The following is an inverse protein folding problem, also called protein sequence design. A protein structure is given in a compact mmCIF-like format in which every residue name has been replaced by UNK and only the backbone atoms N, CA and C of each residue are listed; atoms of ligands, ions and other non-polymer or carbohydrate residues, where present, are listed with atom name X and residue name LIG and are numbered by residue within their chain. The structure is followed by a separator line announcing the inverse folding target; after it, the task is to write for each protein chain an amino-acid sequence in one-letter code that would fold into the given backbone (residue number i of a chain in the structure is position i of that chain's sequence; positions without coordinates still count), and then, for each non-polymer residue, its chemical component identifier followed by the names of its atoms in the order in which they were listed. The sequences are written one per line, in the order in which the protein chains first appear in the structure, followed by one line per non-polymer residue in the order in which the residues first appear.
data_IF_944017672458
#
_entry.id   IF_944017672458
#
_cell.length_a   1.000
_cell.length_b   1.000
_cell.length_c   1.000
_cell.angle_alpha   90.00
_cell.angle_beta   90.00
_cell.angle_gamma   90.00
#
_symmetry.space_group_name_H-M   'P 1'
#
loop_
_entity.id
_entity.type
_entity.pdbx_description
1 polymer ?
#
# COMPACT_ATOMS: atom_id res chain seq x y z
N UNK A 1 17.96 -37.06 -10.77
CA UNK A 1 17.13 -36.20 -9.98
C UNK A 1 18.86 -36.07 -9.09
N UNK A 2 18.89 -34.29 -8.84
CA UNK A 2 20.46 -34.10 -8.11
C UNK A 2 20.03 -34.79 -6.59
N UNK A 3 20.58 -35.12 -5.84
CA UNK A 3 20.62 -35.25 -4.45
C UNK A 3 21.48 -34.36 -3.66
N UNK A 4 21.14 -33.69 -2.82
CA UNK A 4 21.86 -33.02 -1.86
C UNK A 4 22.85 -33.48 -1.13
N UNK A 5 23.70 -33.72 -1.27
CA UNK A 5 25.18 -34.07 0.03
C UNK A 5 24.87 -33.62 1.56
N UNK A 6 24.68 -34.64 2.28
CA UNK A 6 24.81 -34.50 3.63
C UNK A 6 25.01 -33.03 4.54
N UNK A 7 26.61 -32.77 3.86
CA UNK A 7 27.16 -31.76 4.33
C UNK A 7 26.37 -30.22 4.14
N UNK A 8 25.79 -30.31 2.78
CA UNK A 8 25.02 -29.26 2.30
C UNK A 8 23.83 -28.70 3.02
N UNK A 9 22.94 -29.69 3.20
CA UNK A 9 22.20 -30.21 4.13
C UNK A 9 22.02 -29.76 5.46
N UNK A 10 23.31 -30.20 5.83
CA UNK A 10 23.73 -29.30 7.72
C UNK A 10 24.07 -28.00 6.77
N UNK A 11 24.83 -27.48 6.62
CA UNK A 11 25.29 -26.29 6.19
C UNK A 11 23.48 -25.27 5.87
N UNK A 12 22.80 -25.71 4.92
CA UNK A 12 21.33 -24.84 5.34
C UNK A 12 20.93 -24.71 6.25
N UNK A 13 20.88 -25.84 7.75
CA UNK A 13 20.15 -25.50 8.49
C UNK A 13 20.98 -24.37 9.96
N UNK A 14 21.99 -23.82 9.19
CA UNK A 14 22.97 -23.35 9.85
C UNK A 14 22.49 -21.39 9.83
N UNK A 15 22.67 -20.70 10.33
CA UNK A 15 22.20 -18.98 10.44
C UNK A 15 20.70 -18.37 10.25
N UNK A 16 20.14 -19.51 11.41
CA UNK A 16 18.88 -18.91 11.31
C UNK A 16 17.62 -19.56 9.69
N UNK A 17 17.85 -20.32 9.29
CA UNK A 17 16.94 -20.29 8.48
C UNK A 17 15.58 -20.66 7.92
N UNK A 18 15.08 -20.50 8.96
CA UNK A 18 13.24 -20.46 9.27
C UNK A 18 13.24 -19.07 9.80
N UNK A 19 11.73 -18.55 9.31
CA UNK A 19 11.39 -17.38 9.64
C UNK A 19 11.49 -16.76 11.33
N UNK A 20 11.59 -15.92 11.76
CA UNK A 20 11.37 -15.16 13.27
C UNK A 20 10.34 -16.54 14.33
N UNK A 21 10.44 -16.07 15.34
CA UNK A 21 9.20 -16.59 16.26
C UNK A 21 7.81 -16.06 15.79
N UNK A 22 6.85 -16.16 16.12
CA UNK A 22 5.71 -15.74 15.71
C UNK A 22 4.73 -14.80 17.24
N UNK A 23 4.75 -13.96 17.18
CA UNK A 23 4.34 -13.12 18.24
C UNK A 23 2.87 -14.09 18.84
N UNK A 24 3.21 -14.15 20.11
CA UNK A 24 2.03 -14.82 20.35
C UNK A 24 0.09 -13.74 20.42
N UNK A 25 -0.32 -15.18 20.26
CA UNK A 25 -2.04 -14.60 19.51
C UNK A 25 -2.46 -13.61 20.34
N UNK A 26 -2.86 -13.15 21.48
CA UNK A 26 -3.26 -12.01 22.46
C UNK A 26 -2.04 -10.96 22.15
N UNK A 27 -1.46 -11.39 22.12
CA UNK A 27 -0.54 -9.76 21.63
C UNK A 27 -0.54 -9.27 20.30
N UNK A 28 -0.82 -10.04 19.67
CA UNK A 28 -1.15 -9.40 17.92
C UNK A 28 -2.50 -9.17 18.00
N UNK A 29 -3.54 -9.81 18.70
CA UNK A 29 -4.71 -9.43 18.48
C UNK A 29 -4.71 -8.38 19.45
N UNK A 30 -3.88 -7.80 20.34
CA UNK A 30 -4.17 -6.42 21.13
C UNK A 30 -3.59 -5.33 20.19
N UNK A 31 -2.44 -5.47 19.58
CA UNK A 31 -2.27 -4.52 18.37
C UNK A 31 -2.74 -4.32 17.27
N UNK A 32 -3.33 -5.11 16.85
CA UNK A 32 -4.25 -5.37 15.47
C UNK A 32 -5.61 -4.37 16.01
N UNK A 33 -6.23 -4.96 17.27
CA UNK A 33 -7.43 -4.20 17.54
C UNK A 33 -6.91 -2.92 17.99
N UNK A 34 -6.24 -2.37 18.99
CA UNK A 34 -5.52 -0.84 19.15
C UNK A 34 -5.92 0.07 17.91
N UNK A 35 -4.87 -0.54 17.12
CA UNK A 35 -4.77 -0.22 15.84
C UNK A 35 -5.69 0.14 15.02
N UNK A 36 -6.61 -0.97 14.94
CA UNK A 36 -7.64 -0.81 13.41
C UNK A 36 -8.86 -0.23 14.32
N UNK A 37 -8.71 0.27 16.08
CA UNK A 37 -9.79 1.01 16.32
C UNK A 37 -9.49 2.35 15.94
N UNK A 38 -8.25 2.67 16.18
CA UNK A 38 -7.90 4.11 15.93
C UNK A 38 -7.70 4.81 14.21
N UNK A 39 -7.54 3.82 13.61
CA UNK A 39 -8.06 4.22 11.83
C UNK A 39 -9.30 4.05 11.40
N UNK A 40 -10.05 3.26 12.31
CA UNK A 40 -11.63 3.68 12.19
C UNK A 40 -11.84 4.87 12.84
N UNK A 41 -11.95 5.52 13.76
CA UNK A 41 -11.53 6.91 14.04
C UNK A 41 -11.42 7.80 13.16
N UNK A 42 -10.44 7.97 12.25
CA UNK A 42 -9.62 8.41 11.01
C UNK A 42 -10.58 8.44 9.90
N UNK A 43 -11.37 7.37 9.76
CA UNK A 43 -11.71 6.62 7.95
C UNK A 43 -10.74 6.20 7.26
N UNK A 44 -9.51 5.38 7.96
CA UNK A 44 -8.13 5.03 7.31
C UNK A 44 -8.01 3.40 7.58
N UNK A 45 -8.87 2.78 7.59
CA UNK A 45 -9.13 1.43 7.25
C UNK A 45 -8.43 0.31 6.44
N UNK A 46 -8.59 1.42 5.46
CA UNK A 46 -7.75 0.17 4.06
C UNK A 46 -6.63 0.98 4.43
N UNK A 47 -6.09 1.71 4.08
CA UNK A 47 -4.49 2.12 4.83
C UNK A 47 -4.06 1.32 5.66
N UNK A 48 -4.87 0.90 7.10
CA UNK A 48 -3.99 0.09 8.55
C UNK A 48 -4.13 -1.38 7.72
N UNK A 49 -5.40 -1.75 7.09
CA UNK A 49 -5.12 -3.08 6.17
C UNK A 49 -3.69 -3.29 5.46
N UNK A 50 -3.26 -1.88 4.45
CA UNK A 50 -1.88 -2.19 3.96
C UNK A 50 -1.00 -2.39 4.19
N UNK A 51 -0.63 -0.71 5.58
CA UNK A 51 0.46 -0.51 6.25
C UNK A 51 0.57 -2.81 7.17
N UNK A 52 -0.45 -3.14 7.96
CA UNK A 52 -0.27 -3.81 8.62
C UNK A 52 0.03 -5.36 8.01
N UNK A 53 -0.22 -5.10 6.57
CA UNK A 53 -0.09 -6.40 5.74
C UNK A 53 1.82 -5.89 5.38
N UNK A 54 2.14 -5.07 5.04
CA UNK A 54 3.09 -4.56 4.49
C UNK A 54 4.21 -4.85 5.57
N UNK A 55 3.79 -4.10 7.20
CA UNK A 55 4.50 -4.79 8.27
C UNK A 55 4.68 -5.65 8.75
N UNK A 56 4.01 -6.76 8.88
CA UNK A 56 3.86 -7.98 8.97
C UNK A 56 4.88 -8.68 8.58
N UNK A 57 4.94 -8.73 6.95
CA UNK A 57 5.49 -9.36 5.82
C UNK A 57 6.94 -8.76 6.13
N UNK A 58 7.09 -7.59 6.67
CA UNK A 58 8.61 -7.31 6.25
C UNK A 58 9.46 -7.97 7.45
N UNK A 59 8.37 -7.75 8.74
CA UNK A 59 8.97 -8.20 9.76
C UNK A 59 9.52 -10.34 9.88
N UNK A 60 8.71 -10.22 8.61
CA UNK A 60 8.84 -11.91 8.02
C UNK A 60 8.62 -12.44 8.83
N UNK A 61 6.86 -12.33 9.33
CA UNK A 61 5.92 -12.88 9.91
C UNK A 61 4.60 -13.81 9.05
N UNK A 62 5.05 -14.58 8.20
CA UNK A 62 4.11 -15.22 7.29
C UNK A 62 2.82 -15.45 7.63
N UNK A 63 2.60 -16.53 9.01
CA UNK A 63 1.46 -17.08 9.43
C UNK A 63 0.93 -16.02 10.27
N UNK A 64 1.34 -15.04 10.43
CA UNK A 64 0.60 -13.71 10.84
C UNK A 64 0.05 -12.76 9.80
N UNK A 65 0.37 -12.70 8.41
CA UNK A 65 -0.23 -12.26 7.68
C UNK A 65 -1.71 -13.09 7.62
N UNK A 66 -2.23 -14.56 7.59
CA UNK A 66 -2.99 -14.98 7.51
C UNK A 66 -3.85 -14.77 8.71
N UNK A 67 -2.96 -14.54 10.01
CA UNK A 67 -4.19 -14.60 11.00
C UNK A 67 -4.86 -12.76 10.73
N UNK A 68 -3.76 -11.56 10.43
CA UNK A 68 -4.31 -10.17 10.08
C UNK A 68 -5.38 -11.03 9.02
N UNK A 69 -5.87 -11.36 7.99
CA UNK A 69 -6.29 -11.55 7.26
C UNK A 69 -7.79 -12.18 8.27
N UNK A 70 -7.80 -13.75 9.20
CA UNK A 70 -9.01 -13.64 9.84
C UNK A 70 -9.68 -12.64 11.00
N UNK A 71 -8.45 -12.33 11.28
CA UNK A 71 -9.05 -11.24 12.13
C UNK A 71 -9.83 -9.96 11.48
N UNK A 72 -9.09 -9.69 10.26
CA UNK A 72 -10.51 -8.58 9.79
C UNK A 72 -11.44 -9.21 9.08
N UNK A 73 -11.48 -10.12 9.09
CA UNK A 73 -12.76 -11.14 8.13
C UNK A 73 -13.76 -11.50 9.43
N UNK A 74 -13.41 -11.99 10.50
CA UNK A 74 -14.34 -12.87 11.56
C UNK A 74 -14.57 -12.04 12.89
N UNK A 75 -15.81 -12.25 13.30
CA UNK A 75 -15.94 -11.79 14.91
C UNK A 75 -14.57 -12.11 15.71
N UNK A 76 -14.75 -13.31 16.06
CA UNK A 76 -13.49 -14.44 16.53
C UNK A 76 -12.71 -14.88 14.83
N UNK A 77 -11.07 -14.53 15.26
CA UNK A 77 -9.99 -14.43 14.78
C UNK A 77 -10.17 -16.29 14.71
N UNK A 78 -10.24 -17.16 15.68
CA UNK A 78 -10.24 -18.58 15.44
C UNK A 78 -11.59 -19.14 15.03
N UNK A 79 -12.91 -18.56 14.42
CA UNK A 79 -13.47 -19.50 14.26
C UNK A 79 -14.04 -18.88 12.97
N UNK A 80 -13.98 -19.78 12.32
CA UNK A 80 -14.47 -19.67 10.62
C UNK A 80 -16.07 -18.87 10.04
N UNK A 81 -16.81 -19.59 11.32
CA UNK A 81 -18.24 -19.45 11.27
C UNK A 81 -18.66 -17.99 11.44
N UNK A 82 -18.25 -17.28 12.57
CA UNK A 82 -18.01 -16.15 12.26
C UNK A 82 -17.65 -15.13 11.40
N UNK A 83 -17.18 -15.28 10.18
CA UNK A 83 -16.60 -14.76 8.93
C UNK A 83 -17.81 -13.39 8.84
N UNK A 84 -17.99 -13.04 8.40
CA UNK A 84 -18.72 -11.82 8.43
C UNK A 84 -19.79 -11.74 7.12
N UNK A 85 -18.59 -11.45 5.98
CA UNK A 85 -19.54 -12.13 4.24
C UNK A 85 -18.54 -12.35 3.48
N UNK A 86 -18.93 -13.15 2.56
CA UNK A 86 -17.97 -13.63 1.04
C UNK A 86 -17.25 -12.58 0.86
N UNK A 87 -18.21 -11.00 0.27
CA UNK A 87 -17.80 -10.32 -0.34
C UNK A 87 -16.72 -9.09 0.01
N UNK A 88 -17.26 -8.98 1.44
CA UNK A 88 -16.02 -8.52 2.38
C UNK A 88 -14.44 -9.46 2.48
N UNK A 89 -14.90 -10.40 2.87
CA UNK A 89 -13.83 -11.75 2.80
C UNK A 89 -12.66 -11.58 1.35
N UNK A 90 -13.33 -11.36 0.50
CA UNK A 90 -12.92 -11.18 -1.05
C UNK A 90 -12.09 -10.26 -1.05
N UNK A 91 -12.85 -8.78 -0.78
CA UNK A 91 -12.05 -7.67 -0.98
C UNK A 91 -11.08 -7.37 0.54
N UNK A 92 -11.43 -7.85 1.07
CA UNK A 92 -9.82 -8.05 2.91
C UNK A 92 -8.71 -8.60 1.58
N UNK A 93 -8.92 -9.83 1.00
CA UNK A 93 -7.80 -11.09 0.68
C UNK A 93 -7.37 -10.16 -0.68
N UNK A 94 -7.96 -9.39 -1.60
CA UNK A 94 -7.42 -8.55 -2.67
C UNK A 94 -6.70 -7.74 -2.09
N UNK A 95 -6.90 -6.86 -1.27
CA UNK A 95 -6.08 -5.88 -0.79
C UNK A 95 -5.00 -6.38 0.00
N UNK A 96 -4.70 -7.42 0.70
CA UNK A 96 -3.81 -8.02 1.24
C UNK A 96 -2.84 -8.32 -0.06
N UNK A 97 -3.42 -9.27 -0.32
CA UNK A 97 -2.62 -10.06 -2.06
C UNK A 97 -1.81 -8.14 -2.85
N UNK A 98 -2.62 -7.83 -2.99
CA UNK A 98 -2.01 -6.45 -3.96
C UNK A 98 -1.14 -5.63 -2.87
N UNK A 99 -1.27 -5.80 -1.89
CA UNK A 99 -0.17 -5.25 -0.92
C UNK A 99 1.28 -6.03 -1.04
N UNK A 100 0.98 -7.38 -0.68
CA UNK A 100 1.99 -8.09 -0.44
C UNK A 100 3.17 -8.17 -1.72
N UNK A 101 2.12 -8.29 -3.11
CA UNK A 101 2.83 -8.08 -4.37
C UNK A 101 3.49 -6.56 -4.08
N UNK A 102 3.21 -5.47 -4.31
CA UNK A 102 3.32 -4.64 -4.60
C UNK A 102 4.80 -4.44 -3.73
N UNK A 103 4.99 -4.81 -2.26
CA UNK A 103 6.06 -5.05 -1.23
C UNK A 103 7.12 -5.43 -1.93
N UNK A 104 6.90 -6.45 -3.06
CA UNK A 104 7.95 -7.00 -3.25
C UNK A 104 9.27 -6.09 -3.99
N UNK A 105 9.01 -5.22 -4.14
CA UNK A 105 10.08 -3.94 -5.07
C UNK A 105 10.78 -3.45 -3.40
N UNK A 106 10.27 -3.70 -2.33
CA UNK A 106 10.82 -2.83 -1.32
C UNK A 106 11.44 -3.94 -0.29
N UNK A 107 10.95 -5.32 -0.15
CA UNK A 107 11.66 -6.26 0.52
C UNK A 107 12.12 -7.59 -0.11
N UNK A 108 11.82 -7.31 -1.65
CA UNK A 108 12.16 -9.33 -2.36
C UNK A 108 11.24 -9.89 -2.51
N UNK A 109 11.07 -10.68 -3.66
CA UNK A 109 10.69 -11.93 -3.29
C UNK A 109 10.58 -12.66 -2.69
N UNK A 110 11.55 -13.71 -1.66
CA UNK A 110 11.27 -14.49 -0.80
C UNK A 110 10.44 -14.28 0.06
N UNK A 111 10.68 -13.01 0.82
CA UNK A 111 9.51 -12.87 2.02
C UNK A 111 8.23 -12.32 1.52
N UNK A 112 7.93 -12.50 0.50
CA UNK A 112 7.03 -12.41 -0.20
C UNK A 112 6.29 -13.54 -0.58
N UNK A 113 6.68 -14.31 -1.07
CA UNK A 113 6.76 -16.28 -1.47
C UNK A 113 5.90 -16.66 -0.23
N UNK A 114 6.80 -16.29 1.02
CA UNK A 114 6.92 -17.27 1.99
C UNK A 114 5.41 -16.46 2.35
N UNK A 115 5.08 -15.40 2.99
CA UNK A 115 3.81 -14.30 3.44
C UNK A 115 2.32 -15.34 2.96
N UNK A 116 2.66 -14.64 1.03
CA UNK A 116 1.38 -15.43 0.01
C UNK A 116 0.90 -16.92 0.53
N UNK A 117 2.34 -17.73 0.35
CA UNK A 117 2.02 -19.25 0.71
C UNK A 117 1.16 -18.87 1.83
N UNK A 118 1.08 -18.86 3.01
CA UNK A 118 0.71 -19.23 4.39
C UNK A 118 -0.43 -18.14 4.31
N UNK A 119 -0.64 -16.74 3.67
CA UNK A 119 -1.96 -16.63 3.22
C UNK A 119 -2.89 -16.88 2.62
N UNK A 120 -2.26 -17.57 1.87
CA UNK A 120 -3.28 -18.74 0.80
C UNK A 120 -3.87 -19.39 1.55
N UNK A 121 -2.80 -20.36 2.34
CA UNK A 121 -3.52 -21.30 3.05
C UNK A 121 -4.29 -20.92 4.03
N UNK A 122 -4.47 -19.72 4.51
CA UNK A 122 -5.23 -19.35 5.27
C UNK A 122 -7.20 -18.62 4.86
N UNK A 123 -6.58 -18.67 3.75
CA UNK A 123 -7.88 -18.05 2.94
C UNK A 123 -9.17 -19.42 2.94
N UNK A 124 -10.43 -19.68 2.71
CA UNK A 124 -11.21 -20.16 2.64
C UNK A 124 -11.72 -20.42 0.62
N UNK A 125 -12.07 -21.58 0.82
CA UNK A 125 -12.13 -21.59 -0.76
C UNK A 125 -13.10 -21.19 -1.54
N UNK A 126 -14.22 -20.15 -1.18
CA UNK A 126 -15.28 -19.96 -1.90
C UNK A 126 -14.93 -18.26 -1.40
N UNK A 127 -13.57 -18.27 -0.98
CA UNK A 127 -13.18 -16.76 -1.42
C UNK A 127 -11.85 -16.70 -2.62
N UNK A 128 -11.21 -17.79 -2.23
CA UNK A 128 -9.86 -18.44 -3.66
C UNK A 128 -10.62 -18.81 -4.73
N UNK A 129 -11.82 -18.87 -4.92
CA UNK A 129 -12.66 -19.56 -5.89
C UNK A 129 -13.24 -17.71 -6.95
N UNK A 130 -13.37 -16.90 -5.54
CA UNK A 130 -13.98 -15.70 -6.71
C UNK A 130 -12.49 -14.56 -6.32
N UNK A 131 -11.62 -15.11 -6.02
CA UNK A 131 -10.30 -13.82 -6.54
C UNK A 131 -9.85 -13.92 -7.36
N UNK A 132 -8.94 -13.13 -8.62
CA UNK A 132 -8.58 -12.80 -9.66
C UNK A 132 -7.62 -13.96 -9.95
N UNK A 133 -7.18 -14.83 -11.10
CA UNK A 133 -6.83 -15.70 -11.38
C UNK A 133 -5.67 -14.81 -12.33
N UNK A 134 -5.94 -14.10 -13.25
CA UNK A 134 -5.40 -13.63 -14.04
C UNK A 134 -4.57 -12.70 -13.83
N UNK A 135 -3.23 -12.08 -14.91
CA UNK A 135 -2.64 -11.01 -14.45
C UNK A 135 -3.59 -9.72 -15.26
N UNK A 136 -4.06 -9.19 -13.70
CA UNK A 136 -4.94 -7.71 -14.33
C UNK A 136 -4.01 -6.71 -15.08
N UNK A 137 -2.36 -7.35 -14.83
CA UNK A 137 -1.63 -5.79 -15.09
C UNK A 137 -0.98 -5.96 -16.48
N UNK A 138 -1.33 -7.60 -17.10
CA UNK A 138 -0.81 -7.71 -18.67
C UNK A 138 -0.93 -6.44 -19.64
N UNK A 139 0.34 -5.90 -19.95
CA UNK A 139 0.57 -4.37 -20.28
C UNK A 139 1.63 -4.87 -21.24
N UNK A 140 1.76 -4.24 -22.76
CA UNK A 140 3.15 -4.24 -23.56
C UNK A 140 4.06 -3.50 -22.57
N UNK A 141 5.21 -3.45 -23.09
CA UNK A 141 7.02 -2.81 -22.71
C UNK A 141 6.52 -1.68 -22.99
N UNK A 142 5.66 -0.56 -23.55
CA UNK A 142 6.34 0.94 -23.66
C UNK A 142 5.01 1.09 -22.87
N UNK A 143 3.60 0.74 -22.71
CA UNK A 143 3.10 0.79 -21.61
C UNK A 143 3.62 0.77 -20.04
N UNK A 144 3.75 0.10 -19.80
CA UNK A 144 4.32 -0.25 -18.16
C UNK A 144 5.52 0.83 -18.12
N UNK A 145 6.37 1.03 -19.25
CA UNK A 145 7.32 2.19 -19.09
C UNK A 145 6.78 3.59 -19.06
N UNK A 146 5.61 3.79 -19.62
CA UNK A 146 4.92 4.82 -19.61
C UNK A 146 4.26 5.10 -18.33
N UNK A 147 3.52 4.20 -17.76
CA UNK A 147 3.51 3.82 -16.38
C UNK A 147 4.17 4.66 -15.86
N UNK A 148 5.06 3.69 -15.25
CA UNK A 148 6.21 3.86 -14.36
C UNK A 148 6.93 4.87 -14.77
N UNK A 149 6.82 6.50 -15.63
CA UNK A 149 7.54 7.38 -15.66
C UNK A 149 6.07 8.53 -14.85
N UNK A 150 4.68 8.09 -15.25
CA UNK A 150 4.25 9.03 -14.69
C UNK A 150 4.24 9.08 -13.26
N UNK A 151 4.19 7.75 -13.06
CA UNK A 151 4.42 7.53 -11.44
C UNK A 151 5.46 8.72 -10.59
N UNK A 152 6.80 8.10 -11.45
CA UNK A 152 7.72 8.48 -11.26
C UNK A 152 7.54 9.89 -10.97
N UNK A 153 7.12 10.55 -11.66
CA UNK A 153 6.86 12.01 -12.38
C UNK A 153 6.32 12.99 -10.83
N UNK A 154 5.15 12.21 -10.68
CA UNK A 154 4.26 12.55 -9.53
C UNK A 154 4.78 12.32 -8.21
N UNK A 155 5.73 11.40 -8.08
CA UNK A 155 6.08 11.31 -7.01
C UNK A 155 7.79 12.84 -6.71
N UNK A 156 8.61 12.71 -7.58
CA UNK A 156 9.85 12.97 -7.56
C UNK A 156 9.97 14.09 -8.12
N UNK A 157 8.77 15.08 -8.61
CA UNK A 157 8.70 16.45 -9.23
C UNK A 157 9.30 17.54 -8.15
N UNK A 158 9.94 18.85 -8.65
CA UNK A 158 10.76 18.77 -9.86
C UNK A 158 11.54 18.12 -9.82
N UNK A 159 12.48 17.36 -9.21
CA UNK A 159 13.56 16.37 -8.90
C UNK A 159 13.72 15.31 -9.68
N UNK A 160 12.39 14.98 -10.63
CA UNK A 160 12.63 13.82 -11.39
C UNK A 160 13.71 13.53 -12.34
N UNK A 161 14.08 14.24 -13.29
CA UNK A 161 15.17 14.52 -14.24
C UNK A 161 16.59 14.22 -13.17
N UNK A 162 16.96 15.09 -12.26
CA UNK A 162 18.03 15.39 -11.73
C UNK A 162 18.13 13.67 -11.00
N UNK A 163 16.90 12.95 -10.21
CA UNK A 163 17.30 11.94 -9.44
C UNK A 163 17.54 10.90 -10.66
N UNK A 164 17.04 10.87 -12.00
CA UNK A 164 16.58 9.67 -12.55
C UNK A 164 18.33 9.68 -13.27
N UNK A 165 18.81 10.51 -13.72
CA UNK A 165 20.26 11.15 -14.09
C UNK A 165 21.26 10.24 -12.96
N UNK A 166 21.12 10.83 -12.00
CA UNK A 166 21.95 10.16 -10.48
C UNK A 166 21.91 8.98 -10.52
N UNK A 167 20.53 8.20 -10.44
CA UNK A 167 20.87 6.55 -10.45
C UNK A 167 21.15 6.10 -11.78
N UNK A 168 20.82 6.81 -12.75
CA UNK A 168 21.43 5.84 -13.85
C UNK A 168 22.74 5.67 -14.04
N UNK A 169 23.62 6.81 -13.50
CA UNK A 169 24.86 6.70 -13.20
C UNK A 169 25.67 5.79 -12.23
N UNK A 170 24.96 5.32 -11.45
CA UNK A 170 25.09 4.12 -10.59
C UNK A 170 25.01 2.70 -11.19
N UNK A 171 24.46 2.33 -12.49
CA UNK A 171 24.46 1.40 -13.83
C UNK A 171 23.11 1.56 -14.39
N UNK A 172 23.44 1.13 -15.57
CA UNK A 172 22.79 2.33 -16.90
C UNK A 172 21.24 1.38 -16.84
N UNK A 173 20.97 -0.11 -16.60
CA UNK A 173 19.87 -0.49 -16.25
C UNK A 173 19.11 -0.96 -14.94
N UNK A 174 20.16 -0.11 -14.02
CA UNK A 174 19.02 0.04 -13.02
C UNK A 174 17.84 0.91 -12.85
N UNK A 175 17.89 2.24 -13.43
CA UNK A 175 16.80 2.93 -13.46
C UNK A 175 15.90 2.92 -14.52
N UNK A 176 15.98 1.68 -15.40
CA UNK A 176 15.20 0.94 -16.44
C UNK A 176 14.46 0.43 -15.98
N UNK A 177 15.14 -0.41 -14.97
CA UNK A 177 14.55 -1.71 -13.86
C UNK A 177 13.49 -1.23 -12.92
N UNK A 178 13.98 0.40 -12.27
CA UNK A 178 13.00 1.03 -11.26
C UNK A 178 11.86 1.36 -11.57
N UNK A 179 11.92 1.87 -12.90
CA UNK A 179 10.65 2.20 -13.82
C UNK A 179 9.87 1.26 -14.20
N UNK A 180 10.21 0.11 -14.89
CA UNK A 180 9.39 -1.13 -15.14
C UNK A 180 8.90 -1.46 -13.51
N UNK A 181 9.36 -1.08 -12.83
CA UNK A 181 8.86 -1.91 -11.54
C UNK A 181 7.95 -0.67 -11.10
N UNK A 182 8.10 0.23 -11.04
CA UNK A 182 7.03 1.64 -11.15
C UNK A 182 5.92 0.86 -11.68
N UNK A 183 5.95 1.02 -13.08
CA UNK A 183 5.23 0.69 -13.94
C UNK A 183 4.49 -0.42 -13.91
N UNK A 184 5.03 -1.70 -13.93
CA UNK A 184 4.30 -3.05 -13.79
C UNK A 184 4.23 -3.55 -12.51
N UNK A 185 4.29 -2.69 -11.63
CA UNK A 185 4.04 -3.56 -9.91
C UNK A 185 3.22 -1.85 -8.86
N UNK A 186 4.08 -1.27 -8.96
CA UNK A 186 3.57 0.25 -8.33
C UNK A 186 2.53 0.62 -8.78
N UNK A 187 2.60 1.24 -9.78
CA UNK A 187 1.23 2.35 -10.35
C UNK A 187 -0.20 1.83 -10.06
N UNK A 188 -1.51 2.35 -9.77
CA UNK A 188 -2.73 1.89 -9.94
C UNK A 188 -3.03 1.02 -11.23
N UNK A 189 -3.71 0.24 -11.24
CA UNK A 189 -4.42 -0.91 -12.48
C UNK A 189 -4.60 0.22 -13.64
N UNK A 190 -5.80 1.16 -13.33
CA UNK A 190 -5.67 2.70 -14.19
C UNK A 190 -5.17 3.65 -14.07
N UNK A 191 -4.28 4.10 -15.24
CA UNK A 191 -3.92 5.42 -14.66
C UNK A 191 -4.40 5.95 -15.70
N UNK A 192 -5.02 7.00 -15.62
CA UNK A 192 -5.96 7.51 -16.98
C UNK A 192 -5.21 7.71 -18.21
N UNK A 193 -5.37 6.98 -19.66
CA UNK A 193 -4.28 7.18 -20.36
C UNK A 193 -4.19 8.68 -21.33
N UNK A 194 -5.73 9.46 -20.58
CA UNK A 194 -5.03 11.01 -21.30
C UNK A 194 -4.11 11.55 -20.55
N UNK A 195 -3.70 11.57 -19.33
CA UNK A 195 -2.31 11.97 -18.96
C UNK A 195 -1.51 11.43 -20.32
N UNK A 196 -1.37 10.59 -20.33
CA UNK A 196 -0.28 10.12 -21.56
C UNK A 196 0.00 10.91 -22.80
N UNK A 197 -1.33 11.39 -22.98
CA UNK A 197 -1.38 12.25 -24.62
C UNK A 197 -0.67 13.61 -24.45
N UNK A 198 -0.76 14.43 -22.97
CA UNK A 198 -0.08 15.34 -22.25
C UNK A 198 1.49 15.73 -22.71
N UNK A 199 2.16 14.82 -22.54
CA UNK A 199 3.64 14.67 -22.54
C UNK A 199 4.44 14.21 -23.66
N UNK A 200 3.83 14.08 -25.33
CA UNK A 200 4.04 14.12 -26.66
C UNK A 200 4.17 15.55 -27.22
N UNK A 201 3.83 16.84 -26.60
CA UNK A 201 4.10 17.88 -27.44
C UNK A 201 4.87 18.61 -27.13
N UNK A 202 6.03 18.66 -27.15
CA UNK A 202 7.11 19.31 -26.50
C UNK A 202 7.89 19.82 -28.06
N UNK A 203 7.52 20.06 -29.14
CA UNK A 203 7.70 21.12 -30.00
C UNK A 203 6.65 21.57 -30.95
N UNK A 204 6.95 23.19 -31.71
CA UNK A 204 5.71 23.78 -32.16
C UNK A 204 5.40 24.88 -31.86
N UNK A 205 6.42 26.38 -32.16
CA UNK A 205 5.53 26.83 -31.85
C UNK A 205 4.20 27.61 -32.23
N UNK A 206 3.82 28.76 -32.12
CA UNK A 206 3.03 29.48 -32.95
C UNK A 206 1.56 30.73 -32.04
N UNK A 207 1.87 32.12 -31.75
CA UNK A 207 1.17 32.76 -31.57
C UNK A 207 -0.06 33.19 -30.93
N UNK A 208 -0.01 33.95 -30.19
CA UNK A 208 -1.43 34.41 -29.20
C UNK A 208 -2.61 34.77 -30.01
N UNK A 209 -3.62 34.95 -29.45
CA UNK A 209 -5.24 35.57 -29.53
C UNK A 209 -6.10 35.61 -28.32
N UNK A 210 -6.29 37.24 -28.08
CA UNK A 210 -6.90 37.71 -27.02
C UNK A 210 -8.95 37.54 -27.45
N UNK A 211 -9.24 37.38 -26.00
CA UNK A 211 -10.73 37.12 -26.44
C UNK A 211 -11.82 37.34 -25.11
N UNK A 212 -12.39 38.16 -24.95
CA UNK A 212 -13.24 38.81 -23.66
C UNK A 212 -14.26 37.99 -23.18
N UNK A 213 -14.96 38.02 -22.82
CA UNK A 213 -16.40 38.61 -21.95
C UNK A 213 -17.42 37.32 -20.62
N UNK A 214 -17.91 38.02 -20.18
CA UNK A 214 -19.47 38.20 -19.48
C UNK A 214 -19.36 36.66 -18.71
N UNK A 215 -20.19 37.56 -17.08
CA UNK A 215 -20.32 37.10 -16.04
C UNK A 215 -21.43 36.35 -15.79
N UNK A 216 -21.70 35.91 -15.21
CA UNK A 216 -23.13 35.37 -14.79
C UNK A 216 -23.13 34.68 -12.91
N UNK A 217 -23.38 35.34 -12.22
CA UNK A 217 -23.91 34.71 -10.27
C UNK A 217 -24.98 33.54 -10.67
N UNK A 218 -25.41 33.05 -9.62
CA UNK A 218 -26.42 32.72 -9.01
C UNK A 218 -26.31 32.58 -7.72
N UNK A 219 -27.13 33.23 -6.94
CA UNK A 219 -27.68 33.10 -5.61
C UNK A 219 -27.84 32.02 -5.06
N UNK A 220 -27.30 32.05 -3.37
CA UNK A 220 -27.78 31.61 -2.17
C UNK A 220 -29.44 31.05 -2.81
N UNK A 221 -29.41 29.56 -1.97
CA UNK A 221 -30.60 29.60 -1.20
C UNK A 221 -30.70 28.52 -0.07
N UNK A 222 -30.20 28.92 1.21
CA UNK A 222 -30.49 28.37 2.30
C UNK A 222 -31.77 27.47 2.84
N UNK A 223 -31.55 26.17 3.10
CA UNK A 223 -32.79 25.58 3.96
C UNK A 223 -32.06 24.63 5.18
N UNK A 224 -32.56 25.36 6.50
CA UNK A 224 -32.52 24.90 7.80
C UNK A 224 -33.57 23.45 7.62
N UNK A 225 -32.72 22.42 7.91
CA UNK A 225 -33.54 21.55 9.10
C UNK A 225 -33.22 21.15 9.98
N UNK A 226 -34.15 21.13 11.20
CA UNK A 226 -33.63 20.72 12.63
C UNK A 226 -34.45 19.48 13.02
N UNK A 227 -33.69 18.35 13.48
CA UNK A 227 -34.39 17.50 14.68
C UNK A 227 -33.27 16.28 14.83
N UNK A 228 -33.14 15.85 16.54
CA UNK A 228 -32.54 15.29 17.52
C UNK A 228 -34.04 14.65 17.58
N UNK A 229 -33.99 13.12 17.73
CA UNK A 229 -33.39 12.57 18.87
C UNK A 229 -32.81 11.03 19.14
N UNK A 230 -31.94 10.80 20.05
CA UNK A 230 -31.45 9.51 20.59
C UNK A 230 -31.81 8.32 20.61
N UNK A 231 -31.12 7.58 20.78
CA UNK A 231 -30.71 6.09 21.00
C UNK A 231 -30.41 5.00 20.45
N UNK A 232 -28.76 4.74 20.83
CA UNK A 232 -28.27 3.23 21.61
C UNK A 232 -28.94 2.10 20.42
N UNK A 233 -27.44 1.36 19.68
CA UNK A 233 -27.34 0.18 19.48
C UNK A 233 -27.55 0.17 18.21
N UNK A 234 -26.75 -0.55 17.09
CA UNK A 234 -26.49 -1.03 16.09
C UNK A 234 -25.24 -0.40 15.13
N UNK A 235 -23.87 -0.31 15.27
CA UNK A 235 -22.93 0.17 14.43
C UNK A 235 -21.96 -0.88 14.13
N UNK A 236 -22.37 -1.69 13.42
CA UNK A 236 -21.88 -3.22 12.35
C UNK A 236 -22.80 -3.25 10.95
N UNK A 237 -22.64 -1.74 10.16
CA UNK A 237 -23.08 -1.69 8.51
C UNK A 237 -21.66 -1.64 7.84
N UNK A 238 -21.93 -2.55 6.77
CA UNK A 238 -21.07 -2.06 5.73
C UNK A 238 -20.22 -0.99 5.47
N UNK A 239 -18.66 -1.20 5.55
CA UNK A 239 -17.71 -0.65 5.09
C UNK A 239 -16.61 -1.26 4.20
N UNK A 240 -16.65 -2.44 4.45
CA UNK A 240 -16.04 -3.25 3.08
C UNK A 240 -16.67 -3.40 2.01
N UNK A 241 -18.22 -2.57 1.58
CA UNK A 241 -18.76 -3.21 0.49
C UNK A 241 -18.49 -1.71 -0.60
N UNK A 242 -17.10 -1.40 -1.23
CA UNK A 242 -16.83 -0.47 -2.26
C UNK A 242 -17.85 -0.46 -2.88
N UNK A 243 -18.68 0.64 -3.27
CA UNK A 243 -19.37 0.66 -4.68
C UNK A 243 -18.10 0.79 -5.46
N UNK A 244 -17.28 -0.34 -6.43
CA UNK A 244 -16.91 -1.13 -7.77
C UNK A 244 -18.19 -1.94 -8.57
N UNK A 245 -18.62 -1.23 -9.65
CA UNK A 245 -19.26 -1.41 -10.31
C UNK A 245 -18.65 -2.74 -11.41
N UNK A 246 -17.02 -2.90 -11.29
CA UNK A 246 -16.38 -3.96 -11.91
C UNK A 246 -15.99 -5.65 -11.14
N UNK A 247 -15.99 -6.51 -11.75
CA UNK A 247 -15.06 -7.56 -11.29
C UNK A 247 -13.27 -6.83 -10.92
N UNK A 248 -12.83 -6.21 -12.17
CA UNK A 248 -11.72 -6.44 -12.52
C UNK A 248 -10.51 -4.99 -11.90
N UNK A 249 -10.98 -3.89 -10.92
CA UNK A 249 -10.29 -3.83 -10.45
C UNK A 249 -10.21 -3.87 -8.80
N UNK A 250 -10.54 -5.34 -8.30
CA UNK A 250 -10.80 -5.33 -6.82
C UNK A 250 -9.25 -5.68 -6.22
N UNK A 251 -9.23 -4.78 -5.24
CA UNK A 251 -7.73 -4.57 -4.64
C UNK A 251 -6.88 -3.67 -5.35
N UNK A 252 -7.07 -2.57 -6.41
CA UNK A 252 -6.83 -1.97 -6.49
C UNK A 252 -6.77 -0.69 -5.35
N UNK A 253 -5.11 -0.73 -5.54
CA UNK A 253 -4.64 0.32 -4.11
C UNK A 253 -4.16 1.78 -5.00
N UNK A 254 -4.86 2.64 -4.57
CA UNK A 254 -4.68 4.06 -4.74
C UNK A 254 -3.07 4.39 -5.14
N UNK A 255 -2.91 5.81 -5.29
CA UNK A 255 -2.02 6.36 -5.32
C UNK A 255 -1.10 6.41 -3.90
N UNK A 256 -2.00 7.38 -3.00
CA UNK A 256 -1.41 7.38 -1.70
C UNK A 256 -1.26 5.86 -1.23
N UNK A 257 -1.92 5.13 -1.12
CA UNK A 257 -2.18 3.99 -0.59
C UNK A 257 -0.79 2.92 -0.98
N UNK A 258 -0.36 3.30 -2.54
CA UNK A 258 1.14 2.69 -2.98
C UNK A 258 2.09 3.18 -2.13
N UNK A 259 2.15 4.99 -1.75
CA UNK A 259 3.10 5.68 -0.90
C UNK A 259 3.13 4.83 0.51
N UNK A 260 2.16 4.57 1.16
CA UNK A 260 1.55 3.70 2.46
C UNK A 260 2.39 1.98 2.04
N UNK A 261 2.08 1.55 1.61
CA UNK A 261 2.87 0.25 0.76
C UNK A 261 4.32 0.33 1.36
N UNK A 262 5.00 1.48 0.69
CA UNK A 262 6.81 1.50 0.41
C UNK A 262 6.78 2.50 2.05
N UNK A 263 6.07 3.22 2.56
CA UNK A 263 6.31 3.91 4.13
C UNK A 263 6.78 2.73 4.84
N UNK A 264 5.16 1.96 5.20
CA UNK A 264 5.92 0.56 5.86
C UNK A 264 6.87 -0.11 5.72
N UNK A 265 6.82 -0.92 4.44
CA UNK A 265 7.67 -1.68 4.03
C UNK A 265 9.03 -0.93 4.87
N UNK A 266 9.70 0.11 4.02
CA UNK A 266 11.20 0.80 4.10
C UNK A 266 11.28 1.31 5.81
N UNK A 267 9.81 1.73 6.68
CA UNK A 267 10.27 1.98 8.05
C UNK A 267 10.15 0.27 8.88
N UNK A 268 9.60 -0.57 8.45
CA UNK A 268 9.57 -2.38 9.28
C UNK A 268 11.37 -2.55 8.59
N UNK A 269 11.55 -2.24 7.99
CA UNK A 269 13.09 -2.46 7.09
C UNK A 269 14.11 -2.18 7.89
N UNK A 270 13.98 -0.83 8.04
CA UNK A 270 15.04 -0.32 8.97
C UNK A 270 16.18 0.15 7.94
N UNK A 271 17.54 0.83 8.56
CA UNK A 271 18.56 1.18 7.91
C UNK A 271 18.69 1.68 6.31
N UNK A 272 17.38 2.12 6.01
CA UNK A 272 17.53 2.80 4.53
C UNK A 272 16.50 4.14 4.68
N UNK A 273 17.16 4.94 5.62
CA UNK A 273 16.03 5.94 6.24
C UNK A 273 16.23 7.32 5.48
N UNK A 274 17.02 7.30 4.03
CA UNK A 274 16.76 8.22 3.23
C UNK A 274 16.04 7.42 2.23
N UNK A 275 15.43 6.28 1.73
CA UNK A 275 14.16 5.89 0.46
C UNK A 275 13.33 5.95 1.80
N UNK A 276 13.27 5.86 3.07
CA UNK A 276 11.66 6.05 3.73
C UNK A 276 11.62 7.25 3.63
N UNK A 277 12.21 8.45 3.88
CA UNK A 277 12.31 9.77 3.89
C UNK A 277 11.45 10.28 1.91
N UNK A 278 12.14 9.52 1.11
CA UNK A 278 11.45 9.73 0.39
C UNK A 278 10.28 9.51 0.08
N UNK A 279 9.84 8.29 0.16
CA UNK A 279 8.36 7.54 0.29
C UNK A 279 7.17 8.31 1.08
N UNK A 280 8.10 9.04 2.43
CA UNK A 280 6.73 9.58 3.41
C UNK A 280 6.52 10.83 2.77
N UNK A 281 7.63 11.52 1.58
CA UNK A 281 7.51 12.55 1.14
C UNK A 281 6.23 12.18 -0.62
N UNK A 282 6.74 11.18 -1.06
CA UNK A 282 5.82 10.88 -2.05
C UNK A 282 4.58 10.59 -1.55
N UNK A 283 4.01 10.14 -0.02
CA UNK A 283 2.96 10.55 0.63
C UNK A 283 2.07 11.66 0.60
N UNK A 284 3.02 12.47 1.32
CA UNK A 284 2.61 13.91 1.33
C UNK A 284 2.46 14.82 0.35
N UNK A 285 2.96 14.09 -0.81
CA UNK A 285 3.07 14.85 -2.41
C UNK A 285 1.78 14.25 -2.86
N UNK A 286 1.00 13.08 -2.39
CA UNK A 286 -0.33 12.84 -2.98
C UNK A 286 -1.40 13.77 -2.72
N UNK A 287 -1.07 14.59 -1.87
CA UNK A 287 -1.99 15.26 -1.82
C UNK A 287 -2.37 16.56 -2.99
N UNK A 288 -1.90 16.29 -3.75
CA UNK A 288 -1.53 17.61 -4.86
C UNK A 288 -1.38 16.21 -6.61
N UNK A 289 -2.36 15.02 -6.08
CA UNK A 289 -2.26 14.00 -7.14
C UNK A 289 -3.51 14.20 -7.97
N UNK A 290 -4.40 14.87 -7.62
CA UNK A 290 -5.20 15.14 -8.72
C UNK A 290 -4.98 16.17 -9.61
N UNK A 291 -4.07 16.91 -9.48
CA UNK A 291 -3.53 17.50 -10.32
C UNK A 291 -2.71 16.89 -11.88
N UNK A 292 -2.33 15.87 -11.01
CA UNK A 292 -1.35 14.76 -11.93
C UNK A 292 -2.64 13.65 -12.71
N UNK A 293 -3.72 13.69 -12.06
CA UNK A 293 -4.84 13.01 -12.84
C UNK A 293 -5.14 11.74 -12.29
N UNK A 294 -4.69 11.89 -11.01
CA UNK A 294 -4.68 10.73 -10.04
C UNK A 294 -6.46 10.86 -9.18
N UNK A 295 -7.62 9.87 -9.34
CA UNK A 295 -8.53 9.68 -8.49
C UNK A 295 -8.09 9.92 -6.47
N UNK A 296 -8.40 10.43 -5.88
CA UNK A 296 -8.44 10.58 -4.67
C UNK A 296 -9.73 10.52 -4.03
N UNK A 297 -10.13 9.68 -2.86
CA UNK A 297 -10.75 9.33 -1.91
C UNK A 297 -11.01 10.37 -0.58
N UNK A 298 -11.58 10.46 0.27
CA UNK A 298 -11.51 11.00 1.51
C UNK A 298 -9.91 10.18 2.26
N UNK A 299 -9.83 9.03 2.42
CA UNK A 299 -8.86 8.33 3.39
C UNK A 299 -7.80 8.70 2.33
N UNK A 300 -7.67 8.85 1.37
CA UNK A 300 -6.49 9.43 0.18
C UNK A 300 -6.05 10.21 0.85
N UNK A 301 -6.56 11.74 0.57
CA UNK A 301 -7.04 13.04 1.44
C UNK A 301 -5.84 13.22 2.44
N UNK A 302 -6.58 12.77 3.36
CA UNK A 302 -6.49 12.53 4.73
C UNK A 302 -5.24 11.61 4.99
N UNK A 303 -4.90 10.84 4.39
CA UNK A 303 -3.45 10.24 4.81
C UNK A 303 -2.29 10.92 4.18
N UNK A 304 -2.45 11.89 2.69
CA UNK A 304 -1.82 12.71 2.53
C UNK A 304 -1.28 13.75 3.36
N UNK A 305 -2.22 14.45 4.80
CA UNK A 305 -1.54 15.44 5.67
C UNK A 305 -0.95 15.14 6.28
N UNK A 306 -0.35 15.71 7.16
CA UNK A 306 0.93 15.49 8.07
C UNK A 306 1.00 14.65 9.00
N UNK A 307 -0.84 14.73 9.66
CA UNK A 307 -1.02 14.16 10.49
C UNK A 307 -1.61 12.92 10.18
N UNK A 308 -2.08 12.49 8.97
CA UNK A 308 -2.42 11.38 8.27
C UNK A 308 -1.00 10.57 7.83
N UNK A 309 -0.28 11.25 7.39
CA UNK A 309 1.15 10.66 7.31
C UNK A 309 2.36 10.27 8.49
N UNK A 310 2.45 11.11 9.30
CA UNK A 310 2.74 10.66 10.84
C UNK A 310 2.00 9.73 11.59
N UNK A 311 0.57 9.23 11.19
CA UNK A 311 -0.48 8.46 11.75
C UNK A 311 0.25 7.13 11.10
N UNK A 312 0.56 6.84 9.63
CA UNK A 312 1.56 5.49 9.20
C UNK A 312 2.47 5.14 9.78
N UNK A 313 3.32 6.18 10.07
CA UNK A 313 4.66 6.09 10.56
C UNK A 313 4.49 5.47 12.25
N UNK A 314 3.57 5.86 13.26
CA UNK A 314 3.32 5.54 14.01
C UNK A 314 2.83 4.34 14.61
N UNK A 315 1.73 3.56 13.44
CA UNK A 315 1.18 2.70 13.23
C UNK A 315 1.86 1.67 12.81
N UNK A 316 2.91 1.97 12.22
CA UNK A 316 4.20 0.93 11.92
C UNK A 316 4.94 0.39 12.97
N UNK A 317 5.31 1.40 14.19
CA UNK A 317 6.18 1.56 15.36
C UNK A 317 5.13 0.88 16.29
N UNK A 318 3.73 1.19 16.59
CA UNK A 318 2.74 0.46 17.47
C UNK A 318 3.55 -1.18 16.92
N UNK A 319 2.69 -1.80 15.45
CA UNK A 319 2.86 -2.94 15.19
C UNK A 319 4.51 -3.72 15.44
N UNK A 320 5.40 -3.30 15.12
CA UNK A 320 6.56 -3.57 15.54
C UNK A 320 6.79 -4.07 16.56
N UNK A 321 6.80 -2.98 17.48
CA UNK A 321 7.10 -3.05 19.17
C UNK A 321 6.14 -4.07 19.76
N UNK A 322 5.62 -4.53 19.18
CA UNK A 322 4.39 -5.86 19.52
C UNK A 322 5.37 -7.52 18.92
N UNK A 323 5.70 -7.14 17.45
CA UNK A 323 5.97 -8.58 16.59
C UNK A 323 7.19 -8.53 16.70
N UNK A 324 7.98 -7.28 16.41
CA UNK A 324 9.50 -8.16 16.09
C UNK A 324 9.81 -8.18 17.43
N UNK A 325 10.93 -9.87 17.17
CA UNK A 325 11.67 -10.28 18.45
C UNK A 325 12.26 -9.20 19.35
N UNK A 326 12.49 -9.50 20.29
CA UNK A 326 13.20 -8.82 21.35
C UNK A 326 14.36 -9.05 21.17
N UNK A 327 14.70 -8.14 20.11
CA UNK A 327 16.72 -8.09 19.94
C UNK A 327 16.61 -6.66 19.33
N UNK A 328 17.68 -5.78 20.60
CA UNK A 328 18.44 -5.26 20.30
C UNK A 328 17.99 -3.56 20.23
N UNK A 329 17.59 -2.38 21.09
CA UNK A 329 17.12 -1.48 21.35
C UNK A 329 18.78 -0.49 20.51
N UNK A 330 18.58 0.22 19.76
CA UNK A 330 19.65 0.86 18.86
C UNK A 330 19.90 1.51 19.78
N UNK A 331 20.91 1.70 20.15
CA UNK A 331 21.90 2.59 21.15
C UNK A 331 21.88 4.38 20.52
N UNK A 332 21.81 5.23 21.35
CA UNK A 332 21.70 6.36 20.83
C UNK A 332 21.79 6.94 19.91
N UNK A 333 21.24 7.77 18.84
CA UNK A 333 21.31 8.26 17.85
C UNK A 333 22.69 9.10 17.55
N UNK A 334 23.36 8.43 16.27
CA UNK A 334 24.54 9.69 15.87
C UNK A 334 23.98 10.32 15.00
N UNK A 335 23.50 11.89 15.18
CA UNK A 335 23.44 12.33 14.48
C UNK A 335 24.14 12.59 13.31
N UNK A 336 23.72 12.43 12.19
CA UNK A 336 24.26 12.64 10.65
C UNK A 336 23.97 14.18 10.24
N UNK A 337 24.67 14.75 10.32
CA UNK A 337 24.78 16.31 9.45
C UNK A 337 24.30 16.40 8.30
N UNK A 338 22.91 16.86 7.66
CA UNK A 338 22.78 17.23 7.01
C UNK A 338 23.14 18.85 7.02
#
# INVERSE_FOLDING_TARGET
MTKLPSTIKQLLKLRNPNPPLQPPIPNLNGVLSSTLIDAKRKNAQTAWLVLATCTLLTANLPTSVGHLYSFATRKDPADVSTRYGLERAVNTAALMRESAFKSTVFVGVPRVILSLAEFTNALEDDVKARLPKTLSRTKDMDTIVAHGRILWNSIYEPYEDKLHDKLSSCHPDFMAFIIQAYGSALSPFSVNSDVSRGFSRGDGSGVDDRGRGGGSEPASSSQQLSSTPSSTTSYTRSFFAGSGTSTDERGNLSRALTSVVGSACLRAEGGVGPQLTSHVFGLLKARTAEDQGYEMNEEDRWLATDEGTEWVIKTVDSILDVVAPAQNHPGPETKAKL
#
